data_IF_893181923924
#
_entry.id   IF_893181923924
#
_cell.length_a   1.000
_cell.length_b   1.000
_cell.length_c   1.000
_cell.angle_alpha   90.00
_cell.angle_beta   90.00
_cell.angle_gamma   90.00
#
_symmetry.space_group_name_H-M   'P 1'
#
loop_
_entity.id
_entity.type
_entity.pdbx_description
1 polymer ?
#
# COMPACT_ATOMS: atom_id res chain seq x y z
N UNK A 1 -10.56 23.26 13.33
CA UNK A 1 -11.10 22.29 13.48
C UNK A 1 -10.54 21.58 13.64
N UNK A 2 -11.09 20.57 14.68
CA UNK A 2 -10.95 19.30 15.09
C UNK A 2 -10.97 17.91 14.33
N UNK A 3 -10.15 17.47 13.45
CA UNK A 3 -10.40 16.28 12.55
C UNK A 3 -10.97 15.43 12.85
N UNK A 4 -12.20 15.25 11.80
CA UNK A 4 -13.64 14.21 12.48
C UNK A 4 -13.36 13.32 10.89
N UNK A 5 -13.41 11.87 11.40
CA UNK A 5 -13.16 10.96 10.06
C UNK A 5 -14.31 10.85 9.29
N UNK A 6 -14.54 11.21 7.86
CA UNK A 6 -15.02 10.59 6.82
C UNK A 6 -16.25 9.77 7.41
N UNK A 7 -17.95 10.33 7.46
CA UNK A 7 -19.13 9.30 7.33
C UNK A 7 -19.49 8.85 6.19
N UNK A 8 -19.35 7.45 6.15
CA UNK A 8 -19.51 6.64 5.19
C UNK A 8 -21.45 6.58 4.61
N UNK A 9 -21.93 6.94 3.57
CA UNK A 9 -23.45 6.95 3.29
C UNK A 9 -23.37 6.08 2.47
N UNK A 10 -23.98 4.92 2.55
CA UNK A 10 -24.79 3.94 1.96
C UNK A 10 -25.55 4.18 0.76
N UNK A 11 -25.48 3.75 -0.68
CA UNK A 11 -26.39 4.01 -1.56
C UNK A 11 -27.75 4.19 -1.29
N UNK A 12 -28.75 4.74 -2.11
CA UNK A 12 -30.23 4.12 -1.60
C UNK A 12 -30.62 3.09 -2.63
N UNK A 13 -30.49 1.69 -2.51
CA UNK A 13 -30.72 0.93 -3.17
C UNK A 13 -32.36 0.72 -4.03
N UNK A 14 -33.37 1.53 -3.30
CA UNK A 14 -34.85 1.87 -3.37
C UNK A 14 -34.64 2.43 -4.80
N UNK A 15 -33.88 3.37 -5.07
CA UNK A 15 -34.12 4.29 -6.50
C UNK A 15 -33.83 3.37 -7.55
N UNK A 16 -33.47 4.41 -8.82
CA UNK A 16 -33.05 4.28 -10.11
C UNK A 16 -31.85 4.49 -9.67
N UNK A 17 -30.52 4.02 -10.53
CA UNK A 17 -30.50 2.95 -11.28
C UNK A 17 -30.31 1.52 -10.47
N UNK A 18 -30.16 1.82 -9.44
CA UNK A 18 -30.32 0.02 -8.34
C UNK A 18 -31.43 -0.67 -8.87
N UNK A 19 -32.92 -0.38 -8.78
CA UNK A 19 -34.15 -0.95 -9.01
C UNK A 19 -34.15 -1.70 -10.39
N UNK A 20 -33.66 -0.85 -11.17
CA UNK A 20 -33.75 -1.66 -12.78
C UNK A 20 -32.23 -2.22 -12.68
N UNK A 21 -31.54 -2.69 -12.33
CA UNK A 21 -30.16 -3.46 -12.22
C UNK A 21 -30.18 -4.47 -12.62
N UNK A 22 -29.99 -5.57 -13.78
CA UNK A 22 -30.04 -6.79 -13.73
C UNK A 22 -28.80 -7.37 -12.02
N UNK A 23 -28.85 -8.69 -12.54
CA UNK A 23 -28.01 -9.04 -11.21
C UNK A 23 -26.68 -9.39 -11.90
N UNK A 24 -25.88 -9.69 -11.66
CA UNK A 24 -24.29 -10.01 -11.79
C UNK A 24 -24.31 -11.13 -11.94
N UNK A 25 -23.73 -11.03 -13.36
CA UNK A 25 -23.28 -12.69 -13.88
C UNK A 25 -21.64 -13.24 -13.02
N UNK A 26 -21.27 -14.41 -13.39
CA UNK A 26 -20.66 -15.36 -12.70
C UNK A 26 -19.98 -16.47 -13.34
N UNK A 27 -18.99 -17.05 -13.27
CA UNK A 27 -18.40 -17.86 -13.27
C UNK A 27 -17.46 -18.45 -12.79
N UNK A 28 -17.16 -20.12 -13.24
CA UNK A 28 -16.54 -21.10 -12.49
C UNK A 28 -15.27 -20.92 -12.73
N UNK A 29 -14.11 -20.87 -11.90
CA UNK A 29 -12.97 -20.97 -11.94
C UNK A 29 -12.28 -22.38 -12.44
N UNK A 30 -11.77 -22.32 -13.70
CA UNK A 30 -11.90 -23.31 -13.69
C UNK A 30 -9.76 -24.04 -13.97
N UNK A 31 -9.26 -23.41 -13.07
CA UNK A 31 -7.61 -23.63 -13.23
C UNK A 31 -6.88 -22.78 -11.50
N UNK A 32 -6.71 -23.02 -10.47
CA UNK A 32 -6.59 -22.47 -9.72
C UNK A 32 -5.36 -21.24 -10.44
N UNK A 33 -5.48 -20.00 -9.11
CA UNK A 33 -5.43 -19.12 -9.96
C UNK A 33 -5.31 -18.29 -10.87
N UNK A 34 -6.56 -18.60 -12.05
CA UNK A 34 -6.78 -17.91 -12.96
C UNK A 34 -8.18 -17.88 -13.05
N UNK A 35 -8.44 -15.91 -12.79
CA UNK A 35 -9.65 -15.71 -12.79
C UNK A 35 -10.26 -16.05 -14.31
N UNK A 36 -11.70 -16.23 -14.84
CA UNK A 36 -12.27 -16.49 -15.81
C UNK A 36 -12.03 -15.25 -16.47
N UNK A 37 -11.96 -15.09 -17.84
CA UNK A 37 -12.32 -14.16 -18.90
C UNK A 37 -12.94 -12.95 -18.12
N UNK A 38 -12.88 -11.78 -18.56
CA UNK A 38 -14.58 -10.80 -18.33
C UNK A 38 -14.16 -10.51 -16.91
N UNK A 39 -13.62 -11.35 -15.97
CA UNK A 39 -13.91 -11.21 -14.41
C UNK A 39 -13.93 -9.79 -14.06
N UNK A 40 -14.71 -8.98 -12.98
CA UNK A 40 -15.02 -8.02 -12.56
C UNK A 40 -13.57 -8.02 -11.29
N UNK A 41 -12.56 -6.50 -11.62
CA UNK A 41 -11.14 -5.77 -10.71
C UNK A 41 -11.86 -5.00 -9.92
N UNK A 42 -11.16 -5.87 -8.51
CA UNK A 42 -11.82 -4.61 -7.78
C UNK A 42 -11.21 -3.42 -7.59
N UNK A 43 -11.93 -2.22 -7.39
CA UNK A 43 -10.98 -0.88 -6.49
C UNK A 43 -10.95 -0.62 -5.16
N UNK A 44 -10.69 0.50 -4.69
CA UNK A 44 -10.21 0.75 -3.27
C UNK A 44 -11.39 1.38 -2.78
N UNK A 45 -13.08 1.48 -3.57
CA UNK A 45 -13.88 1.94 -3.29
C UNK A 45 -14.82 0.94 -2.81
N UNK A 46 -16.12 0.76 -1.75
CA UNK A 46 -17.05 -0.07 -1.74
C UNK A 46 -17.70 0.05 -2.84
N UNK A 47 -17.66 -1.68 -2.99
CA UNK A 47 -18.40 -2.64 -4.31
C UNK A 47 -19.87 -3.02 -3.82
N UNK A 48 -20.60 -3.24 -4.24
CA UNK A 48 -22.19 -3.36 -4.67
C UNK A 48 -21.95 -4.76 -5.84
N UNK A 49 -22.84 -5.81 -5.47
CA UNK A 49 -23.03 -6.43 -6.57
C UNK A 49 -24.47 -6.88 -6.33
N UNK A 50 -25.49 -7.12 -7.13
CA UNK A 50 -26.51 -7.56 -7.38
C UNK A 50 -26.85 -9.29 -7.60
N UNK A 51 -26.90 -9.51 -6.49
CA UNK A 51 -26.98 -11.17 -6.47
C UNK A 51 -28.72 -11.73 -5.47
N UNK A 52 -29.29 -12.34 -6.73
CA UNK A 52 -30.43 -13.05 -6.42
C UNK A 52 -31.61 -11.85 -6.06
N UNK A 53 -31.39 -11.08 -7.18
CA UNK A 53 -32.64 -9.48 -6.88
C UNK A 53 -31.45 -8.40 -5.63
N UNK A 54 -30.95 -9.02 -4.87
CA UNK A 54 -30.57 -8.08 -3.55
C UNK A 54 -29.19 -7.46 -4.01
N UNK A 55 -28.55 -5.97 -3.25
CA UNK A 55 -27.15 -5.56 -3.58
C UNK A 55 -26.82 -5.89 -2.11
N UNK A 56 -25.15 -7.01 -2.40
CA UNK A 56 -24.67 -7.05 -1.35
C UNK A 56 -23.60 -6.28 -1.39
N UNK A 57 -22.90 -6.21 -0.08
CA UNK A 57 -21.67 -5.18 -0.31
C UNK A 57 -20.30 -6.43 -0.28
N UNK A 58 -19.20 -6.37 -0.99
CA UNK A 58 -18.32 -7.16 -0.52
C UNK A 58 -17.49 -6.32 0.65
N UNK A 59 -17.53 -6.94 1.55
CA UNK A 59 -16.73 -6.84 2.91
C UNK A 59 -15.44 -6.27 2.97
N UNK A 60 -14.30 -6.44 2.14
CA UNK A 60 -13.14 -6.55 1.78
C UNK A 60 -12.92 -5.02 0.64
N UNK A 61 -12.05 -3.82 1.25
CA UNK A 61 -11.70 -3.60 -0.06
C UNK A 61 -10.03 -3.31 -0.01
N UNK A 62 -9.74 -4.32 -1.48
CA UNK A 62 -8.61 -4.44 -1.81
C UNK A 62 -8.80 -4.34 -3.37
N UNK A 63 -7.18 -3.60 -3.82
CA UNK A 63 -7.45 -3.55 -4.95
C UNK A 63 -7.00 -4.51 -6.00
N UNK A 64 -7.40 -4.78 -7.20
CA UNK A 64 -6.82 -5.57 -8.75
C UNK A 64 -7.29 -6.96 -7.84
N UNK A 65 -8.01 -7.36 -7.30
CA UNK A 65 -8.64 -8.52 -6.51
C UNK A 65 -9.98 -9.18 -7.81
N UNK A 66 -10.02 -10.14 -7.70
CA UNK A 66 -11.79 -11.05 -7.54
C UNK A 66 -12.05 -10.69 -7.00
N UNK A 67 -14.07 -11.04 -7.12
CA UNK A 67 -15.12 -11.11 -5.92
C UNK A 67 -15.40 -12.43 -6.74
N UNK A 68 -15.50 -13.18 -5.43
CA UNK A 68 -15.86 -14.61 -5.10
C UNK A 68 -17.16 -14.11 -4.76
N UNK A 69 -18.29 -15.00 -5.28
CA UNK A 69 -19.61 -15.94 -4.65
C UNK A 69 -19.19 -17.04 -3.68
N UNK A 70 -19.40 -16.78 -2.20
CA UNK A 70 -19.71 -18.22 -1.51
C UNK A 70 -21.01 -18.65 -1.37
N UNK A 71 -20.54 -19.70 -1.07
CA UNK A 71 -21.92 -20.97 -0.86
C UNK A 71 -23.19 -20.44 0.42
N UNK A 72 -22.81 -19.54 1.14
CA UNK A 72 -23.77 -18.46 2.10
C UNK A 72 -24.27 -17.60 1.77
N UNK A 73 -23.45 -17.16 0.53
CA UNK A 73 -24.12 -16.03 -0.34
C UNK A 73 -23.10 -14.48 0.32
N UNK A 74 -22.37 -14.62 1.08
CA UNK A 74 -21.26 -13.46 1.00
C UNK A 74 -20.30 -13.36 0.26
N UNK A 75 -19.74 -12.20 -0.10
CA UNK A 75 -18.96 -11.98 -0.90
C UNK A 75 -17.72 -11.88 -0.43
N UNK A 76 -16.89 -12.73 -0.99
CA UNK A 76 -14.94 -12.81 -0.81
C UNK A 76 -14.22 -11.99 -1.79
N UNK A 77 -13.64 -11.08 -1.28
CA UNK A 77 -12.12 -10.25 -2.07
C UNK A 77 -11.37 -11.23 -2.18
N UNK A 78 -10.66 -12.08 -3.01
CA UNK A 78 -9.83 -12.81 -3.56
C UNK A 78 -8.90 -12.85 -4.54
N UNK A 79 -7.89 -12.34 -3.53
CA UNK A 79 -6.04 -12.19 -4.83
C UNK A 79 -6.65 -13.12 -6.32
N UNK A 80 -6.54 -12.74 -7.54
CA UNK A 80 -6.11 -14.12 -8.45
C UNK A 80 -5.72 -14.94 -8.38
N UNK A 81 -4.16 -15.10 -7.59
CA UNK A 81 -3.51 -16.15 -7.51
C UNK A 81 -3.74 -17.05 -6.59
N UNK A 82 -4.79 -16.59 -5.77
CA UNK A 82 -5.59 -17.80 -4.51
C UNK A 82 -7.02 -18.03 -4.88
N UNK A 83 -7.28 -18.05 -6.24
CA UNK A 83 -8.64 -18.15 -6.39
C UNK A 83 -8.35 -19.87 -6.55
N UNK A 84 -9.30 -20.48 -6.25
CA UNK A 84 -9.67 -22.23 -6.54
C UNK A 84 -10.62 -22.73 -7.66
N UNK A 85 -10.26 -23.59 -7.90
CA UNK A 85 -11.39 -24.40 -9.16
C UNK A 85 -12.28 -24.76 -8.52
N UNK A 86 -13.39 -24.28 -9.15
CA UNK A 86 -14.89 -24.14 -8.44
C UNK A 86 -14.90 -22.77 -7.56
N UNK A 87 -14.02 -21.99 -7.73
CA UNK A 87 -14.62 -20.64 -7.45
C UNK A 87 -15.63 -19.85 -8.29
N UNK A 88 -17.27 -19.54 -7.58
CA UNK A 88 -17.61 -18.31 -8.73
C UNK A 88 -17.14 -16.76 -8.79
N UNK A 89 -16.72 -16.42 -9.44
CA UNK A 89 -16.22 -15.34 -9.76
C UNK A 89 -17.08 -14.99 -10.40
N UNK A 90 -17.64 -13.25 -10.12
CA UNK A 90 -18.39 -12.33 -10.79
C UNK A 90 -17.78 -11.62 -12.17
N UNK A 91 -18.13 -11.50 -13.08
CA UNK A 91 -18.15 -10.86 -14.24
C UNK A 91 -18.60 -9.31 -14.56
N UNK A 92 -17.72 -8.46 -15.56
CA UNK A 92 -18.22 -7.21 -15.68
C UNK A 92 -17.18 -6.14 -15.27
N UNK A 93 -17.50 -5.44 -16.37
CA UNK A 93 -16.76 -3.57 -16.73
C UNK A 93 -17.58 -2.45 -16.31
N UNK A 94 -18.53 -2.49 -16.26
CA UNK A 94 -19.04 -1.65 -15.94
C UNK A 94 -19.20 -1.41 -14.73
N UNK A 95 -19.34 0.08 -13.78
CA UNK A 95 -19.15 0.21 -12.11
C UNK A 95 -20.60 1.36 -12.14
N UNK A 96 -21.75 1.22 -13.15
CA UNK A 96 -22.66 2.17 -12.74
C UNK A 96 -24.11 1.31 -12.95
N UNK A 97 -23.92 0.42 -12.64
CA UNK A 97 -24.99 -0.74 -12.40
C UNK A 97 -25.71 -1.35 -13.55
N UNK A 98 -25.01 -1.31 -14.51
CA UNK A 98 -25.26 -1.61 -15.93
C UNK A 98 -25.21 -3.53 -15.97
N UNK A 99 -24.25 -3.86 -15.16
CA UNK A 99 -23.62 -5.20 -15.20
C UNK A 99 -24.20 -5.59 -13.39
N UNK A 100 -25.12 -5.14 -12.79
CA UNK A 100 -25.31 -5.43 -11.34
C UNK A 100 -23.89 -5.09 -10.63
N UNK A 101 -23.31 -4.55 -10.73
CA UNK A 101 -22.13 -3.98 -10.33
C UNK A 101 -22.20 -2.53 -10.19
N UNK A 102 -22.11 -1.62 -8.88
CA UNK A 102 -21.70 -0.61 -8.60
C UNK A 102 -20.54 -0.25 -7.26
N UNK A 103 -19.76 0.67 -8.13
CA UNK A 103 -18.49 1.03 -7.76
C UNK A 103 -18.73 2.10 -7.04
N UNK A 104 -18.76 2.32 -5.58
CA UNK A 104 -19.22 3.76 -4.76
C UNK A 104 -18.30 4.40 -4.42
N UNK A 105 -17.63 5.21 -5.23
CA UNK A 105 -16.25 6.47 -4.98
C UNK A 105 -17.04 7.74 -4.24
N UNK A 106 -18.08 7.33 -4.12
CA UNK A 106 -18.31 9.06 -3.51
C UNK A 106 -19.07 9.01 -2.21
N UNK A 107 -18.99 7.05 -1.58
CA UNK A 107 -19.80 6.85 -0.32
C UNK A 107 -19.53 7.87 0.94
N UNK A 108 -17.76 8.83 1.06
CA UNK A 108 -17.31 9.44 2.07
C UNK A 108 -17.01 11.11 1.39
N UNK A 109 -17.99 11.51 0.80
CA UNK A 109 -18.13 12.76 0.08
C UNK A 109 -18.70 13.85 1.08
N UNK A 110 -18.39 15.08 1.09
CA UNK A 110 -19.21 15.68 1.68
C UNK A 110 -20.05 16.90 0.73
N UNK A 111 -20.88 17.32 1.04
CA UNK A 111 -21.61 18.55 0.32
C UNK A 111 -20.39 19.49 -0.46
N UNK A 112 -19.80 19.53 0.39
CA UNK A 112 -18.42 20.53 0.44
C UNK A 112 -17.06 20.05 -1.10
N UNK A 113 -16.93 18.91 -1.07
CA UNK A 113 -16.27 18.01 -1.80
C UNK A 113 -16.86 17.48 -3.28
N UNK A 114 -18.30 17.73 -3.03
CA UNK A 114 -18.78 17.95 -4.08
C UNK A 114 -19.00 18.83 -5.27
N UNK A 115 -18.71 20.13 -4.16
CA UNK A 115 -18.59 21.43 -4.85
C UNK A 115 -17.44 21.91 -5.25
N UNK A 116 -16.11 21.38 -4.68
CA UNK A 116 -15.08 21.48 -5.05
C UNK A 116 -14.54 20.69 -6.06
N UNK A 117 -15.38 19.65 -6.82
CA UNK A 117 -15.08 18.57 -7.95
C UNK A 117 -15.56 19.59 -9.17
N UNK A 118 -16.32 20.23 -9.10
CA UNK A 118 -16.70 21.46 -10.27
C UNK A 118 -16.01 21.96 -10.57
N UNK A 119 -14.99 22.16 -10.46
CA UNK A 119 -13.77 22.77 -10.49
C UNK A 119 -12.33 22.39 -11.19
N UNK A 120 -12.00 21.09 -11.19
CA UNK A 120 -11.44 20.60 -11.26
C UNK A 120 -11.52 19.07 -12.61
N UNK A 121 -10.52 20.10 -13.80
CA UNK A 121 -10.58 19.83 -14.88
C UNK A 121 -10.04 18.11 -15.62
N UNK A 122 -10.37 17.51 -14.25
CA UNK A 122 -10.04 15.62 -14.59
C UNK A 122 -10.99 14.97 -14.39
N UNK A 123 -11.99 15.02 -15.53
CA UNK A 123 -13.04 13.60 -16.07
C UNK A 123 -12.74 12.65 -16.41
N UNK A 124 -12.16 11.89 -15.60
CA UNK A 124 -11.64 9.95 -15.25
C UNK A 124 -10.67 9.90 -14.45
N UNK A 125 -11.51 9.49 -13.38
CA UNK A 125 -10.97 9.15 -11.82
C UNK A 125 -10.23 7.70 -12.42
N UNK A 126 -8.63 8.01 -12.62
CA UNK A 126 -7.93 6.52 -12.27
C UNK A 126 -7.95 6.05 -11.06
N UNK A 127 -7.79 5.13 -11.21
CA UNK A 127 -8.48 3.72 -10.06
C UNK A 127 -6.56 4.53 -8.93
N UNK A 128 -6.02 4.36 -8.88
CA UNK A 128 -4.45 5.29 -9.07
C UNK A 128 -4.10 6.20 -8.12
N UNK A 129 -5.31 7.36 -8.79
CA UNK A 129 -5.13 8.66 -8.55
C UNK A 129 -5.04 9.19 -7.09
N UNK A 130 -3.84 9.39 -6.61
CA UNK A 130 -3.64 10.02 -5.43
C UNK A 130 -4.20 11.33 -5.10
N UNK A 131 -5.09 12.10 -4.16
CA UNK A 131 -5.00 13.53 -4.07
C UNK A 131 -4.29 14.41 -3.75
N UNK A 132 -2.98 14.33 -4.34
CA UNK A 132 -1.78 14.79 -3.92
C UNK A 132 -1.98 16.37 -3.66
N UNK A 133 -3.07 16.91 -3.04
CA UNK A 133 -3.01 18.29 -2.75
C UNK A 133 -3.87 18.52 -1.28
N UNK A 134 -4.07 17.34 -0.73
CA UNK A 134 -4.72 17.80 0.54
C UNK A 134 -3.73 17.51 1.68
N UNK A 135 -3.08 18.18 1.40
CA UNK A 135 -1.75 18.03 2.60
C UNK A 135 -2.01 18.38 3.96
N UNK A 136 -2.91 19.22 3.85
CA UNK A 136 -3.62 19.66 4.97
C UNK A 136 -4.42 18.81 5.83
N UNK A 137 -5.08 18.04 5.07
CA UNK A 137 -6.19 16.44 5.29
C UNK A 137 -5.35 15.68 6.07
N UNK A 138 -4.70 15.25 5.02
CA UNK A 138 -3.39 14.37 5.42
C UNK A 138 -2.96 14.72 6.81
N UNK A 139 -1.98 15.62 7.08
CA UNK A 139 -1.79 16.12 8.05
C UNK A 139 -2.81 15.80 9.12
N UNK A 140 -3.79 16.11 9.23
CA UNK A 140 -4.94 16.04 10.47
C UNK A 140 -5.36 14.84 10.68
N UNK A 141 -5.21 14.05 9.25
CA UNK A 141 -5.34 12.50 9.44
C UNK A 141 -4.65 11.59 10.27
N UNK A 142 -3.35 12.01 10.09
CA UNK A 142 -2.19 11.54 10.27
C UNK A 142 -1.82 11.79 11.54
N UNK A 143 -1.95 12.92 12.54
CA UNK A 143 -2.11 13.64 14.01
C UNK A 143 -3.61 12.66 14.31
N UNK A 144 -4.61 12.12 13.95
CA UNK A 144 -6.08 11.83 14.46
C UNK A 144 -5.29 10.20 14.65
N UNK A 145 -5.04 9.88 13.37
CA UNK A 145 -4.18 8.35 13.43
C UNK A 145 -3.33 7.81 14.22
N UNK A 146 -2.91 8.83 14.82
CA UNK A 146 -0.66 8.63 15.48
C UNK A 146 -1.89 8.08 17.23
N UNK A 147 -2.87 8.49 17.18
CA UNK A 147 -3.83 8.68 18.36
C UNK A 147 -4.82 7.23 18.46
N UNK A 148 -5.43 7.19 17.33
CA UNK A 148 -6.31 6.10 17.31
C UNK A 148 -6.49 5.10 16.51
N UNK A 149 -5.18 5.40 15.84
CA UNK A 149 -5.11 4.03 14.63
C UNK A 149 -3.67 3.79 14.75
N UNK A 150 -3.38 2.94 13.73
CA UNK A 150 -1.98 2.39 13.37
C UNK A 150 -1.65 2.87 12.04
N UNK A 151 -0.42 3.80 11.91
CA UNK A 151 0.20 4.24 10.35
C UNK A 151 1.51 3.09 10.19
N UNK A 152 1.09 2.83 8.54
CA UNK A 152 2.07 1.53 8.40
C UNK A 152 2.68 2.37 7.37
N UNK A 153 4.29 2.43 6.92
CA UNK A 153 4.94 3.19 5.60
C UNK A 153 4.90 1.60 4.96
N UNK A 154 4.57 1.87 3.49
CA UNK A 154 5.49 1.27 2.58
C UNK A 154 6.25 2.40 1.36
N UNK A 155 7.42 1.75 1.58
CA UNK A 155 8.86 2.63 1.24
C UNK A 155 9.23 2.13 -0.32
N UNK A 156 9.60 2.44 -0.98
CA UNK A 156 10.64 2.69 -2.08
C UNK A 156 11.67 2.42 -1.81
N UNK A 157 13.00 2.33 -2.03
CA UNK A 157 14.20 2.57 -2.18
C UNK A 157 14.53 4.05 -2.65
N UNK A 158 14.14 4.88 -3.26
CA UNK A 158 14.14 5.97 -3.59
C UNK A 158 14.12 7.22 -2.64
N UNK A 159 13.40 6.95 -0.94
CA UNK A 159 13.14 7.78 -0.17
C UNK A 159 14.86 7.44 0.73
N UNK A 160 15.32 6.88 0.43
CA UNK A 160 16.59 7.16 1.37
C UNK A 160 17.65 7.66 0.08
N UNK A 161 17.93 7.88 -0.94
CA UNK A 161 18.43 8.76 -2.04
C UNK A 161 18.85 10.16 -1.74
N UNK A 162 17.59 10.47 -0.88
CA UNK A 162 17.55 12.12 -0.66
C UNK A 162 17.48 12.34 0.93
N UNK A 163 18.58 12.96 1.42
CA UNK A 163 19.33 13.73 2.56
C UNK A 163 18.10 14.19 3.70
N UNK A 164 17.12 15.05 2.39
CA UNK A 164 15.76 15.87 3.18
C UNK A 164 14.61 14.51 3.51
N UNK A 165 14.58 13.88 2.41
CA UNK A 165 13.28 12.93 2.60
C UNK A 165 13.63 11.86 3.94
N UNK A 166 15.26 11.45 4.05
CA UNK A 166 15.68 10.60 5.24
C UNK A 166 15.23 11.12 6.34
N UNK A 167 15.60 12.82 6.61
CA UNK A 167 15.30 12.98 8.11
C UNK A 167 13.87 13.02 8.27
N UNK A 168 13.34 13.89 7.14
CA UNK A 168 11.70 13.98 7.42
C UNK A 168 11.16 12.66 7.83
N UNK A 169 11.54 11.31 7.02
CA UNK A 169 10.92 10.01 7.90
C UNK A 169 11.58 9.68 9.26
N UNK A 170 12.74 9.99 9.26
CA UNK A 170 13.06 9.72 10.49
C UNK A 170 12.38 10.52 11.38
N UNK A 171 12.30 11.80 11.44
CA UNK A 171 11.62 12.68 12.36
C UNK A 171 9.81 12.26 12.65
N UNK A 172 9.06 11.71 11.55
CA UNK A 172 8.28 11.20 11.70
C UNK A 172 8.39 9.52 12.06
N UNK A 173 9.17 8.86 11.81
CA UNK A 173 9.34 7.95 13.25
C UNK A 173 9.60 8.48 14.51
N UNK A 174 10.85 9.29 15.22
CA UNK A 174 10.94 10.16 15.96
C UNK A 174 9.57 10.22 16.96
N UNK A 175 8.74 10.68 16.43
CA UNK A 175 7.89 11.40 16.51
C UNK A 175 6.23 10.70 16.95
N UNK A 176 6.51 9.60 16.70
CA UNK A 176 5.60 8.24 16.36
C UNK A 176 4.38 8.45 15.61
N UNK A 177 4.64 9.00 14.40
CA UNK A 177 4.09 8.76 13.10
C UNK A 177 3.97 7.48 12.33
N UNK A 178 4.87 6.46 12.86
CA UNK A 178 5.04 5.37 12.56
C UNK A 178 5.13 4.07 13.52
N UNK A 179 4.05 3.60 12.88
CA UNK A 179 3.81 1.91 14.04
C UNK A 179 4.34 0.90 13.53
N UNK A 180 4.43 0.64 11.89
CA UNK A 180 5.49 0.02 11.43
C UNK A 180 6.10 0.65 10.21
N UNK A 181 6.90 -0.17 9.04
CA UNK A 181 7.94 -0.18 8.19
C UNK A 181 7.73 -1.10 7.11
N UNK A 182 7.16 -1.58 5.93
CA UNK A 182 7.43 -2.43 5.16
C UNK A 182 8.28 -2.17 4.21
N UNK A 183 9.12 -2.46 3.65
CA UNK A 183 9.95 -1.66 2.69
C UNK A 183 10.78 -3.02 1.56
N UNK A 184 11.85 -3.50 0.79
CA UNK A 184 12.72 -3.80 0.20
C UNK A 184 13.99 -3.79 0.55
N UNK A 185 14.97 -4.78 0.72
CA UNK A 185 16.32 -4.53 1.04
C UNK A 185 17.03 -3.46 0.54
N UNK A 186 16.63 -3.05 -0.53
CA UNK A 186 17.29 -1.84 -0.97
C UNK A 186 17.11 -0.36 -0.14
N UNK A 187 15.68 -0.50 0.00
CA UNK A 187 16.11 0.67 0.96
C UNK A 187 16.34 0.75 2.11
N UNK A 188 16.56 -0.61 3.14
CA UNK A 188 17.49 -0.52 4.57
C UNK A 188 18.76 -0.59 3.63
N UNK A 189 19.40 -0.83 2.47
CA UNK A 189 20.71 -0.96 1.96
C UNK A 189 21.37 0.20 1.98
N UNK A 190 20.68 1.38 1.40
CA UNK A 190 20.52 2.34 0.87
C UNK A 190 20.80 3.73 2.01
N UNK A 191 19.48 3.23 2.77
CA UNK A 191 19.82 4.49 4.26
C UNK A 191 20.89 3.55 5.32
N UNK A 192 21.27 2.82 4.94
CA UNK A 192 22.40 1.99 6.27
C UNK A 192 23.54 2.84 5.46
N UNK A 193 23.69 3.01 3.91
CA UNK A 193 25.10 3.13 3.66
C UNK A 193 24.74 4.69 3.26
N UNK A 194 23.66 5.39 3.11
CA UNK A 194 23.93 7.00 3.89
C UNK A 194 23.92 7.59 5.29
N UNK A 195 23.49 6.64 6.12
CA UNK A 195 24.07 6.62 7.57
C UNK A 195 25.28 6.70 7.88
N UNK A 196 26.08 5.74 7.09
CA UNK A 196 27.36 5.56 7.31
C UNK A 196 28.72 5.99 6.62
N UNK A 197 27.92 6.19 5.19
CA UNK A 197 28.99 6.77 3.95
C UNK A 197 28.54 8.64 3.33
N UNK A 198 27.53 8.39 3.55
CA UNK A 198 26.83 9.62 3.02
C UNK A 198 26.78 9.28 1.85
N UNK A 199 26.60 8.03 1.30
CA UNK A 199 25.64 7.77 -0.15
C UNK A 199 24.80 7.04 -0.07
N UNK A 200 23.97 7.12 -1.50
CA UNK A 200 22.98 6.40 -2.12
C UNK A 200 23.62 5.86 -3.41
N UNK A 201 23.52 4.59 -3.61
CA UNK A 201 23.88 3.90 -4.85
C UNK A 201 25.37 4.89 -5.54
N UNK A 202 26.20 4.84 -4.25
CA UNK A 202 27.46 5.48 -4.72
C UNK A 202 28.10 7.13 -4.99
N UNK A 203 26.49 7.65 -4.98
CA UNK A 203 26.20 9.34 -4.88
C UNK A 203 26.01 9.87 -3.69
N UNK A 204 26.48 11.30 -3.46
CA UNK A 204 26.56 11.55 -1.82
C UNK A 204 25.06 11.93 -1.92
N UNK A 205 24.53 11.75 -0.75
CA UNK A 205 23.10 11.93 -0.07
C UNK A 205 22.84 13.51 -0.67
N UNK A 206 23.27 14.31 -0.14
CA UNK A 206 23.11 15.95 -0.18
C UNK A 206 23.10 16.70 -1.83
N UNK A 207 24.32 16.19 -2.21
CA UNK A 207 24.50 16.91 -3.34
C UNK A 207 24.30 15.95 -4.73
N UNK A 208 23.81 15.01 -4.68
CA UNK A 208 23.50 14.18 -5.69
C UNK A 208 25.19 13.97 -6.52
N UNK A 209 26.53 14.17 -6.14
CA UNK A 209 27.52 14.50 -6.52
C UNK A 209 28.00 12.54 -6.65
N UNK A 210 28.38 11.73 -8.03
CA UNK A 210 29.03 10.97 -7.87
C UNK A 210 30.63 10.66 -7.49
N UNK A 211 30.89 9.51 -6.19
CA UNK A 211 32.31 9.76 -5.34
C UNK A 211 32.70 8.48 -6.26
N UNK A 212 34.33 7.95 -6.37
CA UNK A 212 35.04 7.16 -7.03
C UNK A 212 34.76 6.22 -6.31
N UNK A 213 34.61 5.08 -6.90
CA UNK A 213 34.35 3.64 -6.52
C UNK A 213 33.32 3.99 -5.90
N UNK A 214 32.13 4.55 -5.93
CA UNK A 214 30.98 4.31 -5.01
C UNK A 214 30.04 3.44 -5.11
N UNK A 215 29.94 2.79 -6.02
CA UNK A 215 29.31 1.41 -6.07
C UNK A 215 29.90 0.00 -5.53
N UNK A 216 30.93 0.31 -4.90
CA UNK A 216 30.92 -0.19 -3.96
C UNK A 216 31.04 -0.78 -2.00
N UNK A 217 29.66 1.26 -2.27
CA UNK A 217 29.71 1.39 -0.87
C UNK A 217 28.25 0.65 -0.40
N UNK A 218 27.86 0.66 -1.43
CA UNK A 218 26.05 -0.84 -0.68
C UNK A 218 26.81 -1.75 -0.26
N UNK A 219 27.58 -2.48 -1.36
CA UNK A 219 28.07 -4.03 -1.00
C UNK A 219 28.92 -3.95 0.40
N UNK A 220 29.74 -2.89 0.42
CA UNK A 220 30.84 -2.64 1.72
C UNK A 220 29.66 -2.65 3.30
N UNK A 221 28.67 -1.68 2.69
CA UNK A 221 27.58 -1.80 4.15
C UNK A 221 27.12 -3.30 4.42
N UNK A 222 26.71 -4.22 3.61
CA UNK A 222 25.69 -5.22 3.14
C UNK A 222 27.19 -6.73 3.96
N UNK A 223 28.01 -6.44 3.68
CA UNK A 223 29.28 -7.37 4.10
C UNK A 223 28.92 -6.96 5.47
N UNK A 224 28.87 -5.47 5.85
CA UNK A 224 29.54 -5.11 7.46
C UNK A 224 27.66 -5.58 8.49
N UNK A 225 27.02 -5.10 7.31
CA UNK A 225 25.59 -6.09 8.51
C UNK A 225 25.80 -7.20 8.55
N UNK A 226 26.00 -8.18 7.57
CA UNK A 226 26.46 -9.30 7.64
C UNK A 226 27.30 -10.02 8.78
N UNK A 227 28.58 -9.07 9.07
CA UNK A 227 29.36 -9.43 9.75
C UNK A 227 28.98 -9.10 11.23
N UNK A 228 28.12 -8.34 11.37
CA UNK A 228 27.82 -7.49 12.83
C UNK A 228 26.33 -8.98 13.37
N UNK A 229 25.89 -9.77 12.30
CA UNK A 229 24.68 -10.52 12.38
C UNK A 229 23.68 -10.57 12.59
N UNK A 230 23.30 -8.34 12.64
CA UNK A 230 22.00 -8.01 12.69
C UNK A 230 22.05 -6.64 12.49
N UNK A 231 21.14 -6.05 11.66
CA UNK A 231 20.60 -4.55 11.49
C UNK A 231 20.73 -3.76 13.23
N UNK A 232 20.35 -4.23 13.89
CA UNK A 232 20.79 -3.03 15.00
C UNK A 232 21.84 -3.40 16.02
N UNK A 233 22.43 -4.58 15.83
CA UNK A 233 24.28 -4.50 16.17
C UNK A 233 25.08 -4.13 15.21
N UNK A 234 24.60 -3.86 13.86
CA UNK A 234 25.36 -3.08 12.88
C UNK A 234 25.27 -1.54 13.50
N UNK A 235 24.31 -1.32 13.71
CA UNK A 235 23.65 0.36 13.97
C UNK A 235 24.70 0.53 15.41
N UNK A 236 24.69 -0.52 16.15
CA UNK A 236 25.64 -0.40 17.61
C UNK A 236 26.68 -0.36 17.67
N UNK A 237 27.44 -1.04 16.88
CA UNK A 237 28.83 -1.65 16.33
C UNK A 237 29.82 0.18 15.61
N UNK A 238 28.41 0.53 15.14
CA UNK A 238 29.86 1.63 13.37
C UNK A 238 28.83 2.64 14.60
N UNK A 239 28.37 3.01 15.28
CA UNK A 239 27.45 4.52 15.99
C UNK A 239 26.65 5.21 15.11
N UNK A 240 26.05 4.79 14.29
CA UNK A 240 25.15 4.82 13.16
C UNK A 240 23.76 5.83 14.41
N UNK A 241 23.64 6.87 14.01
CA UNK A 241 22.77 7.86 14.77
C UNK A 241 21.59 8.46 13.98
N UNK A 242 21.42 8.45 12.68
CA UNK A 242 20.51 9.27 11.41
C UNK A 242 20.16 7.60 11.10
N UNK A 243 19.17 8.07 10.19
CA UNK A 243 18.50 7.43 8.81
C UNK A 243 16.65 6.99 9.59
N UNK A 244 16.16 6.10 8.53
CA UNK A 244 14.94 5.63 8.67
C UNK A 244 15.38 4.36 9.50
N UNK A 245 16.23 3.16 8.85
CA UNK A 245 16.19 2.34 9.79
C UNK A 245 16.82 2.72 11.27
N UNK A 246 17.92 3.09 11.74
CA UNK A 246 17.94 3.67 13.11
C UNK A 246 16.64 3.98 13.89
N UNK A 247 16.16 5.03 12.90
CA UNK A 247 14.57 5.57 13.54
C UNK A 247 13.76 4.41 14.05
N UNK A 248 13.88 3.38 13.54
CA UNK A 248 13.06 2.38 13.46
C UNK A 248 13.32 1.24 14.55
N UNK A 249 14.92 1.30 14.29
CA UNK A 249 15.23 -0.05 15.59
C UNK A 249 15.40 1.24 16.97
N UNK A 250 15.64 2.20 17.21
CA UNK A 250 15.59 3.15 18.53
C UNK A 250 14.28 3.54 19.15
N UNK A 251 13.45 3.50 18.15
CA UNK A 251 11.90 3.25 18.75
C UNK A 251 10.89 2.87 18.98
N UNK A 252 11.75 1.07 18.36
CA UNK A 252 10.92 0.35 18.39
C UNK A 252 10.15 -0.52 17.46
N UNK A 253 10.01 0.36 16.46
CA UNK A 253 8.57 0.20 15.49
C UNK A 253 9.31 -0.69 14.61
N UNK A 254 8.23 -1.71 14.81
CA UNK A 254 8.59 -3.16 14.13
C UNK A 254 8.33 -2.95 12.04
N UNK A 255 9.68 -3.20 11.71
CA UNK A 255 9.79 -3.52 10.27
C UNK A 255 9.99 -4.76 9.37
N UNK A 256 9.04 -4.70 8.35
CA UNK A 256 9.45 -6.13 7.36
C UNK A 256 10.22 -5.66 5.92
N UNK A 257 10.93 -6.21 6.01
CA UNK A 257 11.86 -6.25 4.91
C UNK A 257 11.99 -7.64 3.80
N UNK A 258 12.16 -7.60 2.12
CA UNK A 258 11.91 -8.49 2.02
C UNK A 258 12.81 -8.15 0.75
N UNK A 259 13.16 -9.48 0.57
CA UNK A 259 14.16 -9.41 -1.05
C UNK A 259 13.59 -9.12 -2.23
N UNK A 260 14.29 -9.09 -3.33
CA UNK A 260 13.74 -9.18 -4.58
C UNK A 260 14.76 -9.90 -5.53
N UNK A 261 14.27 -10.29 -6.49
CA UNK A 261 14.73 -11.43 -7.74
C UNK A 261 16.16 -10.96 -8.35
N UNK A 262 16.58 -9.34 -8.09
CA UNK A 262 17.57 -8.88 -8.56
C UNK A 262 18.37 -8.31 -6.97
N UNK A 263 18.40 -8.86 -5.85
CA UNK A 263 19.13 -8.32 -4.47
C UNK A 263 20.46 -8.34 -4.81
N UNK A 264 21.26 -8.11 -4.07
CA UNK A 264 22.82 -7.64 -3.85
C UNK A 264 23.17 -8.40 -3.10
N UNK A 265 22.32 -9.43 -2.76
CA UNK A 265 22.00 -10.80 -0.91
C UNK A 265 21.66 -9.86 0.07
N UNK A 266 20.80 -10.51 0.43
CA UNK A 266 19.89 -9.82 1.83
C UNK A 266 20.60 -9.83 3.35
N UNK A 267 19.77 -8.65 3.59
CA UNK A 267 20.55 -8.81 5.22
C UNK A 267 20.16 -9.89 6.18
N UNK A 268 20.57 -9.66 7.47
CA UNK A 268 20.16 -11.06 8.25
C UNK A 268 18.57 -10.99 8.39
N UNK A 269 17.87 -9.36 8.72
CA UNK A 269 16.33 -9.44 9.13
C UNK A 269 15.85 -9.59 7.51
N UNK A 270 15.71 -9.76 6.34
CA UNK A 270 15.66 -9.73 5.04
C UNK A 270 14.78 -10.61 4.88
N UNK A 271 13.83 -10.96 4.58
CA UNK A 271 13.46 -12.20 4.13
C UNK A 271 13.12 -12.40 3.07
N UNK A 272 14.10 -13.63 2.12
CA UNK A 272 14.44 -13.79 1.06
C UNK A 272 13.67 -13.93 0.11
N UNK A 273 12.56 -15.14 0.85
CA UNK A 273 11.40 -15.78 0.32
C UNK A 273 10.44 -14.46 -0.33
N UNK A 274 10.12 -14.73 -1.42
CA UNK A 274 8.94 -13.84 -2.02
C UNK A 274 7.88 -14.22 -0.88
N UNK A 275 7.44 -15.38 -1.20
CA UNK A 275 5.82 -15.58 -0.67
C UNK A 275 5.82 -15.39 0.81
N UNK A 276 6.98 -15.62 1.47
CA UNK A 276 7.47 -15.70 2.86
C UNK A 276 7.41 -14.30 3.25
N UNK A 277 8.10 -13.37 2.25
CA UNK A 277 7.67 -11.83 2.48
C UNK A 277 6.25 -11.00 2.16
N UNK A 278 5.45 -11.73 1.87
CA UNK A 278 4.25 -11.27 1.44
C UNK A 278 3.20 -12.04 2.35
N UNK A 279 3.51 -12.62 3.49
CA UNK A 279 2.81 -12.87 4.41
C UNK A 279 2.99 -12.72 5.75
N UNK A 280 4.06 -11.73 5.87
CA UNK A 280 4.85 -11.46 6.82
C UNK A 280 3.71 -9.97 7.23
#
# INVERSE_FOLDING_TARGET
MAFQMPEYHQPDFSQEPFTKAPDAKWEVVEMDGVAPEYFHSTSMFPEYFKIQGKWVLAEESRMDSSVVICPDGHLEVVENRNLKKGDKVILGRSEACEEGIYVHSTGFQTEEDALSDKFVFRQGRSRETSYARDYDRLMDLLRYEKEHGKIVWVMGPAFSFDYDARNAMQSLIDNGYAHGLMAGNALATHDLEGALLHTALGQDIYTQGSQPNGHYNHLDVLNKVRRSGSIPKFIEDNHIDNGIIYGCVKNHVPFVLTGSIRDDGPMPEVIGDAYQGQSA
#
